data_IF_853284803773
#
_entry.id   IF_853284803773
#
_cell.length_a   1.000
_cell.length_b   1.000
_cell.length_c   1.000
_cell.angle_alpha   90.00
_cell.angle_beta   90.00
_cell.angle_gamma   90.00
#
_symmetry.space_group_name_H-M   'P 1'
#
loop_
_entity.id
_entity.type
_entity.pdbx_description
1 polymer ?
#
# COMPACT_ATOMS: atom_id res chain seq x y z
N UNK A 1 -11.18 -0.88 -19.71
CA UNK A 1 -10.13 0.00 -21.13
C UNK A 1 -11.07 0.95 -22.48
N UNK A 2 -12.92 0.40 -22.61
CA UNK A 2 -13.52 1.24 -23.81
C UNK A 2 -13.74 2.70 -22.86
N UNK A 3 -14.06 2.45 -21.47
CA UNK A 3 -14.04 4.18 -20.89
C UNK A 3 -13.01 5.19 -20.57
N UNK A 4 -11.66 4.68 -20.41
CA UNK A 4 -10.69 5.33 -20.46
C UNK A 4 -10.25 6.01 -21.71
N UNK A 5 -10.18 5.13 -23.11
CA UNK A 5 -9.97 5.17 -24.64
C UNK A 5 -10.87 6.55 -25.16
N UNK A 6 -12.73 6.38 -24.61
CA UNK A 6 -13.54 7.16 -24.78
C UNK A 6 -13.21 8.97 -24.04
N UNK A 7 -12.61 8.61 -22.84
CA UNK A 7 -12.48 10.21 -22.19
C UNK A 7 -11.61 10.88 -23.16
N UNK A 8 -10.44 9.98 -23.22
CA UNK A 8 -8.82 10.37 -23.86
C UNK A 8 -9.45 10.77 -25.36
N UNK A 9 -10.14 10.11 -25.83
CA UNK A 9 -10.82 10.56 -27.55
C UNK A 9 -11.43 11.98 -26.91
N UNK A 10 -12.10 12.08 -25.91
CA UNK A 10 -13.06 13.35 -25.90
C UNK A 10 -12.56 14.73 -24.67
N UNK A 11 -11.54 14.39 -24.45
CA UNK A 11 -10.44 15.14 -23.98
C UNK A 11 -9.03 15.17 -24.20
N UNK A 12 -8.74 14.60 -24.73
CA UNK A 12 -7.43 14.44 -24.89
C UNK A 12 -6.68 15.63 -25.24
N UNK A 13 -7.56 16.70 -26.03
CA UNK A 13 -7.11 17.57 -26.66
C UNK A 13 -7.79 18.90 -26.15
N UNK A 14 -7.83 18.45 -25.10
CA UNK A 14 -7.84 20.18 -23.50
C UNK A 14 -6.53 20.29 -22.34
N UNK A 15 -6.08 19.11 -22.17
CA UNK A 15 -5.13 18.58 -21.34
C UNK A 15 -3.70 18.73 -21.74
N UNK A 16 -3.30 19.92 -21.25
CA UNK A 16 -1.74 20.01 -20.93
C UNK A 16 -0.99 18.98 -20.89
N UNK A 17 -0.90 18.30 -19.62
CA UNK A 17 -0.55 17.51 -18.84
C UNK A 17 -1.10 16.00 -19.17
N UNK A 18 -0.45 14.74 -19.81
CA UNK A 18 -1.24 13.62 -20.52
C UNK A 18 -0.65 12.68 -18.88
N UNK A 19 -0.18 13.01 -18.24
CA UNK A 19 0.24 12.03 -17.30
C UNK A 19 -0.98 11.36 -16.30
N UNK A 20 -1.90 11.69 -15.94
CA UNK A 20 -3.43 11.66 -15.63
C UNK A 20 -3.79 9.96 -16.40
N UNK A 21 -4.00 10.27 -18.00
CA UNK A 21 -4.06 9.09 -18.65
C UNK A 21 -3.49 8.26 -18.77
N UNK A 22 -1.94 8.17 -18.48
CA UNK A 22 -1.04 7.26 -18.24
C UNK A 22 -1.17 6.55 -17.23
N UNK A 23 -1.60 7.20 -15.65
CA UNK A 23 -2.16 6.49 -14.51
C UNK A 23 -3.35 5.59 -14.62
N UNK A 24 -4.17 6.34 -15.34
CA UNK A 24 -5.60 5.29 -15.89
C UNK A 24 -5.59 4.72 -16.09
N UNK A 25 -4.67 4.45 -17.61
CA UNK A 25 -4.03 3.21 -18.17
C UNK A 25 -3.93 1.83 -17.81
N UNK A 26 -2.32 2.31 -16.73
CA UNK A 26 -1.98 1.55 -16.12
C UNK A 26 -3.01 0.94 -15.16
N UNK A 27 -3.49 2.05 -13.83
CA UNK A 27 -4.28 1.13 -13.15
C UNK A 27 -5.63 0.50 -14.00
N UNK A 28 -6.20 0.85 -14.86
CA UNK A 28 -7.23 -0.05 -15.55
C UNK A 28 -6.56 -1.42 -16.26
N UNK A 29 -5.43 -0.94 -16.29
CA UNK A 29 -4.93 -2.80 -17.11
C UNK A 29 -4.79 -3.61 -15.92
N UNK A 30 -4.37 -3.41 -14.92
CA UNK A 30 -3.98 -3.46 -13.72
C UNK A 30 -5.00 -4.40 -12.56
N UNK A 31 -6.23 -3.38 -12.65
CA UNK A 31 -7.47 -3.73 -12.04
C UNK A 31 -8.18 -5.14 -12.76
N UNK A 32 -8.14 -5.34 -13.96
CA UNK A 32 -8.77 -6.08 -15.41
C UNK A 32 -7.98 -7.23 -14.81
N UNK A 33 -6.61 -7.35 -15.01
CA UNK A 33 -5.65 -8.02 -14.86
C UNK A 33 -5.89 -8.95 -13.36
N UNK A 34 -5.81 -7.83 -12.31
CA UNK A 34 -6.20 -8.72 -10.98
C UNK A 34 -7.81 -9.51 -11.18
N UNK A 35 -8.21 -8.59 -11.51
CA UNK A 35 -9.81 -9.50 -11.55
C UNK A 35 -9.67 -10.60 -12.44
N UNK A 36 -9.38 -10.93 -13.43
CA UNK A 36 -9.03 -11.98 -14.50
C UNK A 36 -8.13 -13.05 -13.72
N UNK A 37 -7.26 -12.86 -12.62
CA UNK A 37 -6.28 -13.65 -11.82
C UNK A 37 -7.10 -14.51 -11.08
N UNK A 38 -7.98 -13.59 -10.02
CA UNK A 38 -8.93 -13.79 -9.04
C UNK A 38 -10.52 -14.38 -9.67
N UNK A 39 -10.59 -14.57 -11.06
CA UNK A 39 -12.01 -14.87 -11.72
C UNK A 39 -13.16 -14.28 -11.17
N UNK A 40 -13.02 -13.22 -10.48
CA UNK A 40 -14.05 -11.69 -9.72
C UNK A 40 -14.72 -11.09 -11.16
N UNK A 41 -15.24 -11.39 -11.42
CA UNK A 41 -16.13 -9.98 -12.61
C UNK A 41 -17.50 -9.90 -12.34
N UNK A 42 -17.67 -8.48 -12.04
CA UNK A 42 -18.96 -7.94 -11.60
C UNK A 42 -19.26 -8.44 -10.47
N UNK A 43 -18.41 -8.95 -9.47
CA UNK A 43 -19.15 -9.80 -8.59
C UNK A 43 -18.82 -11.23 -8.61
N UNK A 44 -19.02 -12.47 -7.19
CA UNK A 44 -19.16 -13.71 -7.58
C UNK A 44 -20.66 -14.51 -7.66
N UNK A 45 -21.85 -14.10 -7.11
CA UNK A 45 -22.99 -14.67 -7.46
C UNK A 45 -23.40 -14.95 -8.87
N UNK A 46 -23.11 -14.50 -9.64
CA UNK A 46 -23.47 -14.64 -10.92
C UNK A 46 -22.92 -15.37 -12.05
N UNK A 47 -21.53 -15.84 -12.07
CA UNK A 47 -20.72 -16.37 -12.44
C UNK A 47 -20.62 -18.44 -12.20
N UNK A 48 -20.79 -18.60 -13.14
CA UNK A 48 -21.13 -20.63 -13.10
C UNK A 48 -19.77 -20.93 -12.59
N UNK A 49 -19.97 -21.82 -12.20
CA UNK A 49 -18.61 -22.82 -12.09
C UNK A 49 -17.76 -23.14 -12.83
N UNK A 50 -18.21 -23.04 -14.12
CA UNK A 50 -17.50 -23.37 -15.03
C UNK A 50 -15.65 -22.07 -15.26
N UNK A 51 -16.25 -21.19 -14.62
CA UNK A 51 -15.32 -20.00 -14.41
C UNK A 51 -13.79 -20.37 -13.54
N UNK A 52 -13.11 -21.05 -13.66
CA UNK A 52 -12.02 -20.99 -12.58
C UNK A 52 -11.35 -19.89 -12.37
N UNK A 53 -10.92 -19.71 -11.31
CA UNK A 53 -10.10 -18.85 -10.67
C UNK A 53 -8.61 -19.02 -11.51
N UNK A 54 -7.96 -18.13 -12.64
CA UNK A 54 -7.11 -18.39 -12.80
C UNK A 54 -5.37 -19.04 -11.69
N UNK A 55 -5.65 -18.23 -10.76
CA UNK A 55 -4.50 -18.55 -9.76
C UNK A 55 -5.96 -18.61 -8.42
N UNK A 56 -6.18 -19.69 -8.30
CA UNK A 56 -7.31 -20.52 -7.13
C UNK A 56 -6.44 -20.25 -5.90
N UNK A 57 -5.09 -19.63 -5.48
CA UNK A 57 -4.57 -19.30 -4.50
C UNK A 57 -4.78 -17.91 -3.78
N UNK A 58 -5.37 -16.75 -5.03
CA UNK A 58 -6.35 -15.57 -4.46
C UNK A 58 -7.56 -15.76 -4.35
N UNK A 59 -7.97 -16.47 -3.93
CA UNK A 59 -9.37 -16.56 -3.91
C UNK A 59 -9.48 -16.57 -2.42
N UNK A 60 -8.38 -17.25 -1.58
CA UNK A 60 -8.10 -17.21 0.13
C UNK A 60 -7.97 -15.99 0.51
N UNK A 61 -9.03 -15.68 1.48
CA UNK A 61 -8.89 -14.51 2.11
C UNK A 61 -7.32 -14.59 2.69
N UNK A 62 -6.98 -15.61 3.53
CA UNK A 62 -5.88 -15.72 4.26
C UNK A 62 -4.56 -15.44 3.38
N UNK A 63 -4.75 -15.91 2.26
CA UNK A 63 -3.41 -15.60 1.25
C UNK A 63 -3.42 -14.02 0.23
N UNK A 64 -4.55 -13.37 0.09
CA UNK A 64 -5.00 -11.93 -0.17
C UNK A 64 -3.98 -11.67 1.53
N UNK A 65 -4.48 -11.74 2.52
CA UNK A 65 -3.79 -11.09 3.64
C UNK A 65 -2.74 -11.18 3.52
N UNK A 66 -1.78 -12.41 3.42
CA UNK A 66 -0.37 -12.71 3.45
C UNK A 66 0.32 -11.73 2.23
N UNK A 67 -0.14 -11.58 0.83
CA UNK A 67 -0.06 -10.80 -0.18
C UNK A 67 0.18 -9.83 0.18
N UNK A 68 -0.94 -8.82 1.29
CA UNK A 68 -0.83 -7.80 1.27
C UNK A 68 0.15 -7.15 2.53
N UNK A 69 0.68 -8.26 3.52
CA UNK A 69 1.64 -7.53 4.48
C UNK A 69 3.02 -8.16 3.53
N UNK A 70 3.47 -9.15 2.66
CA UNK A 70 4.16 -9.25 1.74
C UNK A 70 4.73 -8.02 1.39
N UNK A 71 3.44 -7.19 0.68
CA UNK A 71 3.72 -6.04 0.02
C UNK A 71 4.43 -5.09 0.92
N UNK A 72 3.75 -4.82 2.43
CA UNK A 72 4.31 -3.97 3.42
C UNK A 72 5.67 -3.96 3.54
N UNK A 73 6.26 -5.65 3.76
CA UNK A 73 7.07 -5.72 3.79
C UNK A 73 8.24 -5.23 2.94
N UNK A 74 7.63 -5.63 1.58
CA UNK A 74 9.13 -5.11 0.80
C UNK A 74 9.14 -3.44 0.66
N UNK A 75 7.73 -2.88 0.33
CA UNK A 75 7.58 -1.56 0.89
C UNK A 75 8.66 -1.04 1.77
N UNK A 76 8.60 -1.22 2.89
CA UNK A 76 9.09 -0.75 3.91
C UNK A 76 10.70 -1.45 4.06
N UNK A 77 10.92 -2.20 3.29
CA UNK A 77 12.23 -2.53 3.40
C UNK A 77 12.99 -1.73 2.51
N UNK A 78 12.29 -1.46 1.25
CA UNK A 78 13.08 -0.46 0.24
C UNK A 78 12.88 0.60 0.95
N UNK A 79 12.00 1.87 1.17
CA UNK A 79 12.22 2.83 2.67
C UNK A 79 13.65 2.78 3.17
N UNK A 80 13.68 1.74 4.11
CA UNK A 80 14.68 1.33 4.70
C UNK A 80 16.26 1.01 4.48
N UNK A 81 15.95 0.26 3.07
CA UNK A 81 17.27 0.17 2.24
C UNK A 81 17.63 1.30 1.60
N UNK A 82 16.68 1.94 1.14
CA UNK A 82 17.15 3.91 0.48
C UNK A 82 18.00 4.65 1.98
N UNK A 83 16.97 4.62 3.15
CA UNK A 83 17.98 5.20 4.32
C UNK A 83 19.18 4.97 4.03
N UNK A 84 19.59 3.74 4.28
CA UNK A 84 20.69 2.65 4.58
C UNK A 84 22.00 3.40 3.44
N UNK A 85 21.46 3.42 2.22
CA UNK A 85 22.30 3.85 1.18
C UNK A 85 22.44 5.55 1.29
N UNK A 86 21.67 5.77 1.47
CA UNK A 86 21.99 7.15 1.82
C UNK A 86 22.92 8.07 2.89
N UNK A 87 22.78 6.45 4.34
CA UNK A 87 24.02 7.07 4.84
C UNK A 87 25.27 6.03 4.93
N UNK A 88 25.38 5.73 4.20
CA UNK A 88 26.21 5.09 3.53
C UNK A 88 28.06 6.27 3.42
N UNK A 89 28.86 5.88 4.50
CA UNK A 89 29.53 5.16 4.69
C UNK A 89 29.52 5.22 6.93
N UNK A 90 28.35 5.91 6.78
CA UNK A 90 28.98 6.82 8.15
C UNK A 90 28.39 5.19 9.11
N UNK A 91 28.79 5.17 10.66
CA UNK A 91 28.36 4.02 11.76
C UNK A 91 26.61 4.13 11.80
N UNK A 92 25.91 5.03 11.23
CA UNK A 92 24.50 5.18 11.34
C UNK A 92 24.19 4.47 9.85
N UNK A 93 24.75 3.77 9.47
CA UNK A 93 23.92 2.70 8.41
C UNK A 93 24.01 1.71 9.24
N UNK A 94 24.45 0.89 10.08
CA UNK A 94 24.78 -0.23 10.50
C UNK A 94 23.13 -0.35 11.58
N UNK A 95 22.45 1.00 12.10
CA UNK A 95 21.01 1.08 12.44
C UNK A 95 19.95 1.01 11.53
N UNK A 96 20.23 1.49 10.51
CA UNK A 96 19.32 1.20 9.28
C UNK A 96 19.32 -0.13 9.40
N UNK A 97 20.32 -1.05 8.94
CA UNK A 97 20.62 -2.27 8.89
C UNK A 97 19.83 -2.97 9.61
N UNK A 98 19.88 -2.74 11.48
CA UNK A 98 19.26 -3.19 12.23
C UNK A 98 17.56 -2.88 12.45
N UNK A 99 17.15 -1.79 11.65
CA UNK A 99 15.70 -1.57 11.47
C UNK A 99 14.92 -2.44 10.37
N UNK A 100 15.77 -2.63 9.60
CA UNK A 100 15.18 -3.79 8.40
C UNK A 100 15.08 -5.24 9.02
N UNK A 101 16.24 -5.55 10.01
CA UNK A 101 15.71 -6.51 10.68
C UNK A 101 14.56 -6.80 11.61
N UNK A 102 14.19 -5.54 12.30
CA UNK A 102 12.77 -4.97 13.22
C UNK A 102 11.65 -5.24 12.27
N UNK A 103 12.00 -4.59 10.78
CA UNK A 103 10.59 -4.75 10.02
C UNK A 103 10.13 -6.40 9.81
N UNK A 104 11.48 -6.97 9.50
CA UNK A 104 11.42 -8.27 8.68
C UNK A 104 10.56 -9.12 10.35
N UNK A 105 11.69 -8.84 11.02
CA UNK A 105 10.83 -9.42 12.44
C UNK A 105 9.01 -9.29 12.78
N UNK A 106 8.93 -7.64 12.90
CA UNK A 106 7.55 -7.18 12.66
C UNK A 106 6.56 -8.18 11.85
N UNK A 107 7.02 -8.25 10.53
CA UNK A 107 6.40 -8.78 9.85
C UNK A 107 5.50 -10.38 10.03
N UNK A 108 6.40 -11.18 10.80
CA UNK A 108 6.43 -12.56 11.73
C UNK A 108 5.34 -12.40 12.52
N UNK A 109 5.50 -11.40 13.43
CA UNK A 109 4.53 -11.11 14.41
C UNK A 109 3.31 -10.53 13.94
N UNK A 110 3.27 -9.84 12.96
CA UNK A 110 1.94 -9.15 12.55
C UNK A 110 1.21 -10.49 11.91
N UNK A 111 1.71 -11.66 11.08
CA UNK A 111 1.60 -13.00 10.39
C UNK A 111 0.78 -13.53 11.04
N UNK A 112 1.36 -14.49 12.59
CA UNK A 112 1.12 -14.51 13.95
C UNK A 112 -0.13 -14.28 14.63
N UNK A 113 -0.49 -12.59 14.63
CA UNK A 113 -1.15 -12.21 15.07
C UNK A 113 -2.77 -12.03 14.44
N UNK A 114 -2.38 -11.60 13.07
CA UNK A 114 -3.89 -11.43 12.18
C UNK A 114 -4.26 -13.28 11.57
N UNK A 115 -2.97 -13.80 11.44
CA UNK A 115 -3.21 -14.82 9.92
C UNK A 115 -3.00 -16.23 11.12
N UNK A 116 -2.87 -15.93 12.56
CA UNK A 116 -2.84 -17.27 12.82
C UNK A 116 -2.06 -17.98 12.83
N UNK A 117 -0.53 -17.61 12.14
CA UNK A 117 0.51 -18.71 11.08
C UNK A 117 0.92 -18.73 12.73
N UNK A 118 1.59 -19.86 12.68
CA UNK A 118 3.05 -20.18 13.63
C UNK A 118 4.24 -19.39 14.10
N UNK A 119 4.84 -18.79 14.71
CA UNK A 119 5.45 -18.10 14.94
C UNK A 119 7.18 -18.56 14.49
N UNK A 120 7.91 -18.66 13.48
CA UNK A 120 8.95 -19.34 12.99
C UNK A 120 10.16 -19.10 13.93
N UNK A 121 10.74 -20.09 14.72
CA UNK A 121 11.97 -20.06 15.51
C UNK A 121 12.80 -19.18 15.05
N UNK A 122 13.68 -18.80 13.43
CA UNK A 122 14.49 -18.56 13.35
C UNK A 122 14.26 -16.65 13.35
N UNK A 123 12.56 -16.29 13.29
CA UNK A 123 12.02 -14.67 13.38
C UNK A 123 12.97 -13.90 14.83
N UNK A 124 12.98 -15.03 15.62
CA UNK A 124 13.40 -14.44 17.19
C UNK A 124 14.94 -13.56 16.95
N UNK A 125 16.27 -14.46 15.85
CA UNK A 125 16.98 -14.18 15.45
C UNK A 125 16.88 -12.34 14.87
N UNK A 126 15.86 -12.08 14.21
CA UNK A 126 15.49 -10.63 13.48
C UNK A 126 15.61 -10.08 14.64
N UNK A 127 15.09 -10.12 15.62
CA UNK A 127 15.16 -9.56 16.94
C UNK A 127 16.11 -9.06 17.62
N UNK A 128 16.95 -10.32 18.03
CA UNK A 128 17.89 -10.45 19.05
C UNK A 128 19.18 -9.80 17.82
N UNK A 129 19.42 -10.20 16.86
CA UNK A 129 20.34 -9.32 15.97
C UNK A 129 19.84 -7.38 15.67
N UNK A 130 18.67 -7.58 15.33
CA UNK A 130 17.94 -6.24 14.84
C UNK A 130 17.81 -4.92 16.26
N UNK A 131 17.44 -5.64 17.09
CA UNK A 131 17.69 -4.51 18.32
C UNK A 131 18.40 -3.92 18.66
N UNK A 132 19.65 -4.92 19.46
CA UNK A 132 20.56 -3.82 19.43
C UNK A 132 21.79 -3.38 18.31
N UNK A 133 21.75 -3.68 17.30
CA UNK A 133 22.26 -3.21 15.83
C UNK A 133 21.31 -2.10 15.89
N UNK A 134 20.30 -1.37 16.11
CA UNK A 134 19.28 -0.70 15.81
C UNK A 134 20.08 0.59 16.73
N UNK A 135 19.63 -0.24 17.86
CA UNK A 135 20.02 0.42 19.26
C UNK A 135 21.54 1.26 19.41
N UNK A 136 22.39 0.19 19.50
CA UNK A 136 24.29 0.82 19.52
C UNK A 136 24.30 1.57 18.59
N UNK A 137 23.78 1.57 17.54
CA UNK A 137 24.63 2.35 16.36
C UNK A 137 23.23 3.50 15.69
N UNK A 138 22.47 4.01 16.86
CA UNK A 138 21.60 4.87 16.55
C UNK A 138 22.22 6.62 16.31
N UNK A 139 23.07 6.66 17.02
CA UNK A 139 24.37 7.83 17.22
C UNK A 139 25.61 7.48 16.95
N UNK A 140 26.22 8.49 16.81
CA UNK A 140 27.82 8.70 17.13
C UNK A 140 28.27 8.11 18.31
N UNK A 141 29.47 7.27 18.66
CA UNK A 141 29.72 6.59 19.64
C UNK A 141 30.09 7.81 20.88
N UNK A 142 30.41 8.82 20.20
CA UNK A 142 31.01 10.04 20.84
C UNK A 142 29.97 10.56 22.10
N UNK A 143 28.70 10.77 21.23
CA UNK A 143 27.01 11.30 22.04
C UNK A 143 26.33 9.89 22.55
N UNK A 144 26.68 9.03 22.25
CA UNK A 144 25.87 7.69 22.90
C UNK A 144 25.01 8.00 23.99
N UNK A 145 26.18 8.28 25.03
CA UNK A 145 26.08 8.08 26.51
C UNK A 145 25.37 9.07 26.85
N UNK A 146 25.53 10.67 26.03
CA UNK A 146 24.33 11.49 26.09
C UNK A 146 22.61 11.32 25.85
N UNK A 147 22.74 10.93 24.97
CA UNK A 147 21.72 10.60 24.27
C UNK A 147 20.62 9.25 24.22
N UNK A 148 21.27 8.41 25.32
CA UNK A 148 20.46 7.02 25.54
C UNK A 148 19.60 7.31 26.26
N UNK A 149 19.03 7.99 27.48
CA UNK A 149 18.55 8.59 28.06
C UNK A 149 17.05 9.10 27.66
N UNK A 150 17.21 10.21 26.41
CA UNK A 150 16.51 10.61 26.14
C UNK A 150 15.90 10.03 24.80
N UNK A 151 16.63 9.00 24.26
CA UNK A 151 16.31 8.46 23.28
C UNK A 151 15.75 6.85 23.10
N UNK A 152 15.63 6.41 24.45
CA UNK A 152 15.21 4.79 24.81
C UNK A 152 13.74 4.77 24.58
N UNK A 153 12.85 6.35 25.22
CA UNK A 153 11.57 6.32 24.84
C UNK A 153 11.01 6.63 23.45
N UNK A 154 11.68 6.68 22.45
CA UNK A 154 11.48 7.38 21.15
C UNK A 154 11.36 5.63 20.48
N UNK A 155 12.60 5.25 20.66
CA UNK A 155 13.09 3.98 20.39
C UNK A 155 12.21 3.02 20.38
N UNK A 156 11.87 2.81 21.49
CA UNK A 156 10.68 1.77 21.98
C UNK A 156 9.25 2.00 21.26
N UNK A 157 8.65 3.51 21.49
CA UNK A 157 7.67 4.08 20.37
C UNK A 157 8.01 3.85 18.82
N UNK A 158 9.11 3.42 18.43
CA UNK A 158 9.27 3.40 16.69
C UNK A 158 9.25 2.24 16.66
N UNK A 159 9.72 1.00 17.33
CA UNK A 159 9.20 0.04 17.26
C UNK A 159 7.93 -0.74 17.18
N UNK A 160 7.43 -0.12 18.25
CA UNK A 160 6.11 -0.64 17.70
C UNK A 160 5.28 0.66 16.75
N UNK A 161 5.90 1.68 16.53
CA UNK A 161 5.35 2.45 15.48
C UNK A 161 5.66 1.00 13.79
N UNK A 162 6.33 0.39 13.67
CA UNK A 162 7.09 -0.29 12.57
C UNK A 162 5.76 -1.51 12.36
N UNK A 163 5.35 -1.76 13.82
CA UNK A 163 4.63 -3.16 13.90
C UNK A 163 2.97 -2.50 13.12
N UNK A 164 2.86 -1.36 13.94
CA UNK A 164 1.06 -0.65 13.05
C UNK A 164 1.52 -0.11 11.71
N UNK A 165 2.88 0.45 11.23
CA UNK A 165 3.01 0.27 9.75
C UNK A 165 2.65 -0.90 8.98
N UNK A 166 3.26 -2.23 9.53
CA UNK A 166 2.98 -3.26 8.72
C UNK A 166 1.46 -3.57 8.44
N UNK A 167 0.53 -3.55 10.27
CA UNK A 167 -0.58 -4.26 9.70
C UNK A 167 -1.50 -2.95 9.13
N UNK A 168 -0.60 -2.00 9.24
CA UNK A 168 -1.63 -0.96 8.45
C UNK A 168 -1.82 -1.16 6.77
N UNK A 169 -1.39 -2.02 6.32
CA UNK A 169 -1.38 -2.95 5.32
C UNK A 169 -2.82 -3.48 4.67
N UNK A 170 -3.66 -4.32 5.60
CA UNK A 170 -4.23 -4.68 6.08
C UNK A 170 -5.42 -4.04 5.31
N UNK A 171 -5.72 -2.42 5.26
CA UNK A 171 -6.36 -1.63 4.86
C UNK A 171 -6.79 -2.17 3.51
N UNK A 172 -5.41 -2.41 2.51
CA UNK A 172 -5.61 -3.00 0.94
C UNK A 172 -6.62 -3.95 0.90
N UNK A 173 -6.06 -4.84 1.42
CA UNK A 173 -7.35 -6.40 1.93
C UNK A 173 -8.50 -5.59 2.12
N UNK A 174 -8.84 -5.00 3.13
CA UNK A 174 -10.23 -4.54 3.46
C UNK A 174 -11.46 -3.54 2.47
N UNK A 175 -10.54 -3.12 1.88
CA UNK A 175 -10.88 -2.57 0.86
C UNK A 175 -11.14 -2.96 -0.55
N UNK A 176 -10.60 -4.27 -0.44
CA UNK A 176 -10.74 -5.23 -1.83
C UNK A 176 -11.82 -5.92 -1.47
N UNK A 177 -12.17 -6.58 -0.64
CA UNK A 177 -12.84 -7.10 -0.08
C UNK A 177 -14.86 -6.45 0.03
N UNK A 178 -14.52 -5.17 0.41
CA UNK A 178 -15.61 -4.33 0.50
C UNK A 178 -16.18 -4.14 -1.03
N UNK A 179 -15.12 -3.71 -1.68
CA UNK A 179 -15.62 -3.56 -3.11
C UNK A 179 -16.42 -4.88 -4.26
N UNK A 180 -15.94 -5.97 -3.81
CA UNK A 180 -16.44 -7.45 -3.59
C UNK A 180 -17.79 -7.51 -3.18
N UNK A 181 -18.03 -7.41 -1.66
CA UNK A 181 -18.85 -7.01 -0.97
C UNK A 181 -20.27 -6.33 -1.31
N UNK A 182 -19.92 -5.47 -2.15
CA UNK A 182 -20.77 -4.36 -2.52
C UNK A 182 -21.39 -4.36 -4.02
N UNK A 183 -20.16 -5.39 -4.94
CA UNK A 183 -20.86 -6.29 -6.26
C UNK A 183 -22.09 -7.04 -5.77
N UNK A 184 -21.92 -8.10 -5.34
CA UNK A 184 -22.57 -9.28 -4.52
C UNK A 184 -23.72 -8.65 -3.93
N UNK A 185 -23.91 -8.01 -3.27
CA UNK A 185 -24.93 -7.01 -2.45
C UNK A 185 -26.13 -6.62 -3.97
N UNK A 186 -25.30 -5.91 -4.65
CA UNK A 186 -25.74 -5.11 -5.89
C UNK A 186 -26.36 -6.36 -6.56
N UNK A 187 -25.47 -7.56 -6.83
CA UNK A 187 -26.15 -8.47 -7.94
C UNK A 187 -27.52 -9.10 -6.98
N UNK A 188 -27.36 -9.23 -5.84
CA UNK A 188 -28.64 -9.83 -5.30
C UNK A 188 -29.51 -9.25 -5.21
N UNK A 189 -29.57 -8.37 -5.06
CA UNK A 189 -30.68 -7.26 -5.01
C UNK A 189 -31.27 -7.16 -6.45
N UNK A 190 -30.38 -7.43 -7.69
CA UNK A 190 -30.88 -6.88 -9.31
C UNK A 190 -31.71 -8.07 -9.59
N UNK A 191 -31.37 -9.60 -8.75
CA UNK A 191 -31.95 -10.70 -8.52
C UNK A 191 -33.23 -10.54 -8.13
N UNK A 192 -33.89 -10.16 -7.23
CA UNK A 192 -35.10 -9.82 -6.20
C UNK A 192 -36.24 -8.63 -6.91
N UNK A 193 -35.29 -7.55 -7.38
CA UNK A 193 -36.44 -6.48 -7.88
C UNK A 193 -37.04 -6.93 -9.69
N UNK A 194 -38.20 -6.39 -10.08
CA UNK A 194 -38.48 -6.44 -11.09
C UNK A 194 -37.85 -5.98 -12.47
N UNK A 195 -37.95 -6.90 -13.46
CA UNK A 195 -37.02 -7.15 -14.39
C UNK A 195 -36.99 -5.56 -15.15
N UNK A 196 -37.71 -4.92 -15.08
CA UNK A 196 -37.76 -3.68 -15.70
C UNK A 196 -36.49 -2.31 -14.71
N UNK A 197 -37.07 -2.64 -13.22
CA UNK A 197 -35.89 -2.14 -12.23
C UNK A 197 -34.54 -2.35 -12.56
N UNK A 198 -34.48 -4.21 -12.92
CA UNK A 198 -33.24 -4.79 -12.75
C UNK A 198 -31.66 -4.00 -13.53
N UNK A 199 -31.62 -3.03 -14.70
CA UNK A 199 -30.57 -2.27 -15.11
C UNK A 199 -30.60 -1.05 -14.69
N UNK A 200 -31.04 -0.61 -14.21
CA UNK A 200 -31.14 0.87 -13.30
C UNK A 200 -30.82 0.46 -11.79
N UNK A 201 -30.85 -0.68 -10.83
CA UNK A 201 -29.97 -1.19 -9.48
C UNK A 201 -29.08 -1.61 -10.09
N UNK A 202 -28.24 -2.19 -11.19
CA UNK A 202 -27.12 -2.60 -11.79
C UNK A 202 -25.88 -1.54 -11.90
N UNK A 203 -27.07 -0.61 -12.26
CA UNK A 203 -26.03 0.57 -12.96
C UNK A 203 -25.44 1.32 -12.15
N UNK A 204 -26.47 1.43 -11.29
CA UNK A 204 -26.30 2.50 -9.73
C UNK A 204 -25.30 1.92 -8.90
N UNK A 205 -25.34 0.39 -8.48
CA UNK A 205 -24.86 -0.49 -7.81
C UNK A 205 -23.25 -0.68 -8.44
N UNK A 206 -23.15 -0.97 -9.39
CA UNK A 206 -21.61 -0.70 -10.70
C UNK A 206 -20.78 0.70 -10.63
N UNK A 207 -21.91 1.56 -10.69
CA UNK A 207 -21.28 2.48 -10.85
C UNK A 207 -20.71 3.17 -9.15
N UNK A 208 -21.60 2.79 -8.19
CA UNK A 208 -20.97 3.24 -6.83
C UNK A 208 -19.98 2.20 -6.09
N UNK A 209 -20.13 1.09 -6.87
CA UNK A 209 -18.32 0.11 -6.94
C UNK A 209 -17.29 1.38 -7.37
N UNK A 210 -17.53 1.64 -8.70
CA UNK A 210 -16.59 2.14 -9.27
C UNK A 210 -16.03 2.96 -8.74
N UNK A 211 -17.05 4.45 -8.41
CA UNK A 211 -16.33 5.80 -7.33
C UNK A 211 -15.79 4.98 -6.01
N UNK A 212 -16.43 4.07 -5.10
CA UNK A 212 -15.45 3.61 -4.09
C UNK A 212 -14.10 3.35 -4.34
N UNK A 213 -13.80 2.52 -5.55
CA UNK A 213 -12.75 1.94 -5.86
C UNK A 213 -11.59 3.42 -6.38
N UNK A 214 -12.11 4.02 -7.05
CA UNK A 214 -10.88 5.27 -7.02
C UNK A 214 -10.60 5.91 -6.31
N UNK A 215 -12.03 6.18 -4.87
CA UNK A 215 -11.41 6.86 -3.39
C UNK A 215 -10.60 6.04 -2.70
N UNK A 216 -10.55 5.03 -2.69
CA UNK A 216 -9.88 4.17 -1.88
C UNK A 216 -8.54 4.20 -2.33
N UNK A 217 -7.91 4.22 -3.97
CA UNK A 217 -6.74 4.07 -4.17
C UNK A 217 -5.93 5.92 -4.19
N UNK A 218 -7.35 6.64 -4.00
CA UNK A 218 -6.66 8.37 -3.92
C UNK A 218 -6.25 8.44 -2.52
N UNK A 219 -7.09 7.86 -1.48
CA UNK A 219 -6.84 8.05 0.03
C UNK A 219 -6.26 6.85 0.76
N UNK A 220 -6.03 6.09 -0.11
CA UNK A 220 -5.21 4.54 0.90
C UNK A 220 -4.02 4.35 0.61
N UNK A 221 -3.47 4.48 -0.91
CA UNK A 221 -2.79 4.27 -1.45
C UNK A 221 -1.61 5.68 -1.18
N UNK A 222 -2.10 6.78 -1.23
CA UNK A 222 -1.74 8.21 -0.55
C UNK A 222 -0.89 8.01 0.71
N UNK A 223 -2.07 7.39 1.53
CA UNK A 223 -1.74 7.42 3.16
C UNK A 223 -0.47 6.33 2.97
N UNK A 224 -0.67 5.18 2.73
CA UNK A 224 0.66 3.92 2.43
C UNK A 224 2.12 4.82 1.73
N UNK A 225 1.94 6.18 0.88
CA UNK A 225 3.16 6.54 0.74
C UNK A 225 3.76 7.97 1.52
N UNK A 226 3.04 8.49 2.65
CA UNK A 226 3.33 9.19 2.91
C UNK A 226 3.29 9.32 4.28
N UNK A 227 2.55 8.32 4.72
CA UNK A 227 2.71 8.03 6.52
C UNK A 227 3.68 7.10 7.07
N UNK A 228 3.96 5.87 5.59
CA UNK A 228 4.23 4.68 6.29
C UNK A 228 5.97 4.65 5.56
N UNK A 229 5.89 4.74 4.06
CA UNK A 229 7.13 5.10 3.56
C UNK A 229 8.15 6.69 3.75
N UNK A 230 7.47 7.22 3.90
CA UNK A 230 7.87 8.46 4.34
C UNK A 230 8.56 8.94 5.95
N UNK A 231 7.31 8.05 6.64
CA UNK A 231 7.82 7.78 7.95
C UNK A 231 9.36 6.81 8.22
N UNK A 232 9.11 5.94 7.37
CA UNK A 232 10.59 4.86 7.37
C UNK A 232 11.43 5.34 7.03
N UNK A 233 11.54 6.13 5.77
CA UNK A 233 12.60 6.99 5.06
C UNK A 233 13.11 8.48 5.90
N UNK A 234 12.24 8.62 6.93
CA UNK A 234 13.02 9.93 7.88
C UNK A 234 12.78 10.96 7.36
N UNK A 235 12.15 11.31 6.21
CA UNK A 235 11.80 11.89 5.55
C UNK A 235 11.14 13.40 5.89
N UNK A 236 11.90 14.62 6.70
CA UNK A 236 11.38 15.52 7.13
C UNK A 236 10.96 16.55 6.14
N UNK A 237 9.42 16.78 6.12
CA UNK A 237 8.75 18.09 4.81
C UNK A 237 9.09 19.53 5.15
N UNK A 238 10.41 19.03 5.57
CA UNK A 238 10.63 21.04 5.47
C UNK A 238 11.65 21.18 4.03
N UNK A 239 11.69 21.61 3.36
CA UNK A 239 12.29 21.42 2.26
C UNK A 239 12.65 22.70 1.87
N UNK A 240 12.79 23.38 0.58
CA UNK A 240 12.91 24.74 0.25
C UNK A 240 12.83 24.25 -1.05
N UNK A 241 11.94 25.06 -1.92
CA UNK A 241 11.34 24.16 -2.96
C UNK A 241 12.63 25.36 -4.17
N UNK A 242 12.80 24.82 -5.01
CA UNK A 242 13.83 25.36 -6.33
C UNK A 242 13.06 26.59 -7.19
N UNK A 243 12.95 27.44 -6.63
CA UNK A 243 12.60 28.74 -7.12
C UNK A 243 13.73 29.23 -8.31
N UNK A 244 14.06 28.30 -9.83
CA UNK A 244 15.25 29.52 -10.88
C UNK A 244 14.98 30.31 -10.80
N UNK A 245 15.93 31.45 -11.91
CA UNK A 245 15.65 32.54 -11.90
C UNK A 245 14.61 32.70 -13.29
N UNK A 246 13.49 33.85 -13.34
CA UNK A 246 12.58 33.75 -13.98
C UNK A 246 12.68 34.79 -14.74
N UNK A 247 12.83 35.10 -16.36
CA UNK A 247 12.90 36.34 -16.90
C UNK A 247 11.65 37.01 -16.73
N UNK A 248 11.78 38.49 -16.27
CA UNK A 248 10.43 38.91 -16.57
C UNK A 248 10.27 39.71 -18.29
N UNK A 249 9.16 39.09 -18.70
CA UNK A 249 8.79 39.75 -19.75
C UNK A 249 7.82 40.96 -19.89
N UNK A 250 8.60 41.79 -19.73
CA UNK A 250 7.69 43.28 -20.10
C UNK A 250 6.71 42.83 -21.29
N UNK A 251 5.36 42.90 -20.65
CA UNK A 251 3.87 43.22 -21.55
C UNK A 251 4.65 44.33 -22.11
N UNK A 252 4.45 44.21 -23.08
CA UNK A 252 4.51 45.66 -24.59
C UNK A 252 2.75 45.99 -24.92
#
# INVERSE_FOLDING_TARGET
MGATAFIHFKFGKKMEDKTPFYLMYVLTAFTCLWGVLTGTYFGQAWLPASVSPVIPWLNDFTNVQLLCFSIALVHLSIARGWAALAKFPSITFLSEVGWLLIVWGMFFVANMFVLGMAFPAFAKFFFILGIPLAFFFMVEPKDFLKSVGMEIVPFFLNVISAGTDLVSYIRLFAVGLATIAVADATNSMAGIVPPLATPVVLLFGHTLNLILALMAILVHAIRLNVLEFSGQLGLEWAGIGYNPFKKISKEK
#
